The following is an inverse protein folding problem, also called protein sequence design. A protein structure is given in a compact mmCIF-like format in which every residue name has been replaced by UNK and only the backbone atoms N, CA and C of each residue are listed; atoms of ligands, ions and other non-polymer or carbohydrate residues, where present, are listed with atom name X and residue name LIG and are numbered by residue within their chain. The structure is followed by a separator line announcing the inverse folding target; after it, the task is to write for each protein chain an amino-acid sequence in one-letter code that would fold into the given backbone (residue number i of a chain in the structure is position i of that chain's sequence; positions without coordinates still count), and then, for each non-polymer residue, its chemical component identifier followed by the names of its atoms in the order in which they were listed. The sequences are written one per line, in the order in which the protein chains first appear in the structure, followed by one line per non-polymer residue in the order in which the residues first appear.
data_IF_687261042416
#
_entry.id   IF_687261042416
#
_cell.length_a   1.000
_cell.length_b   1.000
_cell.length_c   1.000
_cell.angle_alpha   90.00
_cell.angle_beta   90.00
_cell.angle_gamma   90.00
#
_symmetry.space_group_name_H-M   'P 1'
#
loop_
_entity.id
_entity.type
_entity.pdbx_description
1 polymer ?
#
# COMPACT_ATOMS: atom_id res chain seq x y z
N UNK A 1 -7.71 16.98 -5.24
CA UNK A 1 -8.26 15.56 -5.35
C UNK A 1 -8.70 14.46 -6.52
N UNK A 2 -8.29 12.94 -6.39
CA UNK A 2 -8.01 12.42 -7.28
C UNK A 2 -9.44 11.66 -7.85
N UNK A 3 -9.49 12.48 -8.71
CA UNK A 3 -10.95 11.90 -9.66
C UNK A 3 -10.73 10.05 -10.12
N UNK A 4 -10.23 9.45 -9.97
CA UNK A 4 -9.31 7.63 -10.52
C UNK A 4 -10.00 6.71 -9.53
N UNK A 5 -9.61 7.60 -8.01
CA UNK A 5 -9.82 6.58 -6.55
C UNK A 5 -11.30 6.96 -6.42
N UNK A 6 -12.05 7.62 -7.21
CA UNK A 6 -13.25 8.05 -6.71
C UNK A 6 -13.87 7.16 -7.87
N UNK A 7 -13.52 7.21 -8.96
CA UNK A 7 -14.50 6.08 -10.26
C UNK A 7 -14.28 4.69 -9.47
N UNK A 8 -12.87 4.81 -8.99
CA UNK A 8 -12.69 2.70 -9.06
C UNK A 8 -13.64 2.50 -7.73
N UNK A 9 -13.90 3.29 -6.69
CA UNK A 9 -14.73 3.14 -5.29
C UNK A 9 -16.23 2.78 -5.98
N UNK A 10 -16.70 3.95 -6.58
CA UNK A 10 -18.07 3.97 -6.83
C UNK A 10 -18.86 3.59 -8.30
N UNK A 11 -17.65 2.98 -8.75
CA UNK A 11 -18.02 2.02 -10.25
C UNK A 11 -19.11 0.73 -9.88
N UNK A 12 -20.12 0.57 -10.44
CA UNK A 12 -20.57 -0.61 -10.33
C UNK A 12 -19.88 -1.42 -11.20
N UNK A 13 -19.42 -3.05 -10.95
CA UNK A 13 -19.20 -3.70 -11.67
C UNK A 13 -19.66 -5.40 -11.20
N UNK A 14 -20.20 -5.92 -12.84
CA UNK A 14 -20.41 -6.83 -13.13
C UNK A 14 -19.25 -8.15 -12.33
N UNK A 15 -20.40 -9.49 -12.23
CA UNK A 15 -20.20 -10.59 -11.46
C UNK A 15 -18.56 -10.83 -12.92
N UNK A 16 -18.72 -11.33 -13.65
CA UNK A 16 -18.19 -11.64 -14.82
C UNK A 16 -16.78 -10.68 -14.46
N UNK A 17 -16.55 -9.83 -14.67
CA UNK A 17 -15.83 -8.42 -14.54
C UNK A 17 -14.90 -8.75 -13.74
N UNK A 18 -15.47 -8.95 -12.23
CA UNK A 18 -14.95 -8.96 -10.81
C UNK A 18 -14.23 -10.44 -10.64
N UNK A 19 -14.87 -11.60 -11.17
CA UNK A 19 -14.19 -12.83 -11.86
C UNK A 19 -12.57 -12.79 -12.40
N UNK A 20 -12.87 -12.19 -13.33
CA UNK A 20 -11.94 -12.27 -14.70
C UNK A 20 -10.38 -10.95 -13.93
N UNK A 21 -11.14 -9.54 -13.40
CA UNK A 21 -10.01 -8.99 -12.34
C UNK A 21 -9.67 -9.80 -11.48
N UNK A 22 -9.68 -10.25 -10.55
CA UNK A 22 -9.37 -11.10 -9.23
C UNK A 22 -8.47 -12.31 -9.96
N UNK A 23 -8.40 -12.90 -10.87
CA UNK A 23 -7.53 -14.00 -11.31
C UNK A 23 -6.23 -13.18 -11.92
N UNK A 24 -6.47 -11.78 -12.41
CA UNK A 24 -5.16 -11.00 -13.43
C UNK A 24 -4.73 -10.01 -12.13
N UNK A 25 -5.75 -9.73 -11.05
CA UNK A 25 -4.92 -9.42 -9.96
C UNK A 25 -3.97 -10.60 -8.70
N UNK A 26 -4.52 -10.95 -8.74
CA UNK A 26 -3.96 -12.32 -8.49
C UNK A 26 -2.41 -12.52 -9.25
N UNK A 27 -2.54 -12.95 -10.12
CA UNK A 27 -1.42 -13.11 -10.99
C UNK A 27 -0.32 -12.37 -11.40
N UNK A 28 -0.72 -11.01 -11.39
CA UNK A 28 0.26 -10.04 -11.25
C UNK A 28 0.96 -9.60 -10.18
N UNK A 29 -0.11 -9.61 -9.24
CA UNK A 29 0.40 -9.53 -7.57
C UNK A 29 1.60 -10.60 -6.94
N UNK A 30 1.41 -11.85 -7.33
CA UNK A 30 2.35 -13.13 -6.87
C UNK A 30 3.53 -12.22 -7.91
N UNK A 31 3.84 -12.30 -9.21
CA UNK A 31 4.25 -12.08 -10.09
C UNK A 31 5.30 -10.96 -9.29
N UNK A 32 5.04 -9.83 -8.90
CA UNK A 32 5.73 -8.36 -8.64
C UNK A 32 5.81 -8.79 -6.69
N UNK A 33 5.43 -9.44 -5.72
CA UNK A 33 6.17 -10.15 -4.82
C UNK A 33 6.79 -11.45 -5.09
N UNK A 34 7.06 -12.31 -5.84
CA UNK A 34 7.92 -12.63 -6.59
C UNK A 34 9.27 -11.90 -6.41
N UNK A 35 9.09 -10.63 -7.44
CA UNK A 35 10.31 -10.02 -8.18
C UNK A 35 10.88 -9.10 -6.71
N UNK A 36 9.94 -8.60 -5.70
CA UNK A 36 10.59 -8.09 -4.96
C UNK A 36 11.41 -8.56 -3.66
N UNK A 37 10.68 -10.06 -3.41
CA UNK A 37 11.76 -11.12 -2.79
C UNK A 37 12.84 -11.05 -3.41
N UNK A 38 13.53 -11.28 -4.79
CA UNK A 38 14.70 -11.16 -5.23
C UNK A 38 15.59 -10.05 -4.96
N UNK A 39 14.82 -8.87 -5.38
CA UNK A 39 15.52 -8.07 -5.55
C UNK A 39 16.02 -7.05 -3.66
N UNK A 40 15.17 -7.69 -3.14
CA UNK A 40 15.84 -7.15 -1.60
C UNK A 40 16.21 -5.88 -1.16
N UNK A 41 15.71 -5.07 -2.04
CA UNK A 41 16.27 -3.79 -1.63
C UNK A 41 14.79 -3.43 -0.71
N UNK A 42 15.09 -2.40 0.38
CA UNK A 42 14.27 -1.69 1.58
C UNK A 42 13.51 0.08 0.47
N UNK A 43 12.31 -0.12 1.20
CA UNK A 43 11.38 0.95 0.89
C UNK A 43 10.99 1.11 -1.36
N UNK A 44 10.35 -0.31 -1.22
CA UNK A 44 10.27 -0.94 -3.08
C UNK A 44 8.21 -0.60 -2.44
N UNK A 45 7.94 -0.37 -1.93
CA UNK A 45 6.38 -0.25 -1.75
C UNK A 45 5.70 0.70 -2.97
N UNK A 46 6.45 2.07 -3.26
CA UNK A 46 5.76 2.97 -3.94
C UNK A 46 6.51 2.22 -5.53
N UNK A 47 7.35 1.95 -5.81
CA UNK A 47 7.53 1.20 -7.04
C UNK A 47 7.00 0.36 -7.37
N UNK A 48 7.18 -1.09 -6.60
CA UNK A 48 6.38 -2.13 -6.80
C UNK A 48 4.80 -2.05 -7.04
N UNK A 49 4.16 -1.28 -6.12
CA UNK A 49 2.74 -0.52 -6.06
C UNK A 49 2.26 0.18 -7.38
N UNK A 50 3.60 1.06 -7.92
CA UNK A 50 3.19 1.78 -8.93
C UNK A 50 3.13 0.70 -10.31
N UNK A 51 4.19 -0.01 -10.30
CA UNK A 51 4.16 -0.83 -11.49
C UNK A 51 3.22 -1.80 -11.44
N UNK A 52 2.67 -2.69 -10.34
CA UNK A 52 1.70 -3.24 -10.39
C UNK A 52 0.07 -2.52 -11.38
N UNK A 53 0.24 -1.41 -10.40
CA UNK A 53 -0.50 -1.04 -11.20
C UNK A 53 -0.68 -0.62 -12.48
N UNK A 54 0.32 0.24 -13.37
CA UNK A 54 0.85 0.23 -14.56
C UNK A 54 0.09 -1.44 -15.18
N UNK A 55 0.54 -2.29 -14.76
CA UNK A 55 0.40 -4.19 -15.05
C UNK A 55 -1.39 -3.98 -15.06
N UNK A 56 -1.60 -3.53 -14.49
CA UNK A 56 -3.16 -4.17 -14.39
C UNK A 56 -3.84 -2.99 -15.03
N UNK A 57 -3.61 -1.61 -15.28
CA UNK A 57 -4.09 -1.16 -16.14
C UNK A 57 -3.96 -1.54 -17.69
N UNK A 58 -2.92 -1.91 -18.16
CA UNK A 58 -2.71 -3.30 -19.38
C UNK A 58 -3.83 -4.41 -19.42
N UNK A 59 -3.80 -4.87 -18.31
CA UNK A 59 -4.87 -6.02 -18.11
C UNK A 59 -6.43 -5.88 -18.43
N UNK A 60 -6.53 -3.96 -18.11
CA UNK A 60 -7.86 -3.92 -18.76
C UNK A 60 -8.83 -3.49 -17.05
N UNK A 61 -7.98 -3.50 -15.70
CA UNK A 61 -8.42 -4.00 -14.22
C UNK A 61 -8.45 -2.36 -14.05
N UNK A 62 -9.55 -1.98 -13.06
CA UNK A 62 -9.96 -0.59 -12.78
C UNK A 62 -8.95 -0.97 -11.30
N UNK A 63 -7.84 0.01 -11.14
CA UNK A 63 -7.84 0.19 -9.95
C UNK A 63 -6.86 1.56 -9.69
N UNK A 64 -5.91 1.92 -8.33
CA UNK A 64 -5.59 2.55 -8.16
C UNK A 64 -4.27 2.47 -6.78
N UNK A 65 -3.31 3.63 -7.12
CA UNK A 65 -2.51 3.65 -6.08
C UNK A 65 -2.56 4.21 -4.67
N UNK A 66 -2.62 4.00 -3.33
CA UNK A 66 -2.66 5.16 -2.41
C UNK A 66 -1.08 5.12 -1.56
N UNK A 67 -1.27 5.88 -0.94
CA UNK A 67 -0.36 6.59 0.27
C UNK A 67 -1.02 5.94 1.34
N UNK A 68 -0.10 5.18 1.91
CA UNK A 68 -0.75 4.67 3.53
C UNK A 68 0.03 4.31 4.41
N UNK A 69 -0.31 4.68 5.74
CA UNK A 69 0.60 4.33 6.58
C UNK A 69 0.16 3.30 7.13
N UNK A 70 0.94 2.80 7.92
CA UNK A 70 0.59 1.08 8.25
C UNK A 70 0.83 0.81 9.68
N UNK A 71 -0.18 0.13 10.03
CA UNK A 71 0.25 -0.25 11.60
C UNK A 71 0.19 -1.73 11.63
N UNK A 72 1.11 -2.35 11.94
CA UNK A 72 1.00 -3.88 11.91
C UNK A 72 1.18 -4.61 13.49
N UNK A 73 -0.21 -5.09 13.60
CA UNK A 73 0.05 -5.78 14.97
C UNK A 73 0.17 -7.38 14.58
N UNK A 74 1.10 -7.59 15.55
CA UNK A 74 1.30 -9.19 15.51
C UNK A 74 0.80 -9.75 16.74
N UNK A 75 0.72 -11.11 16.63
CA UNK A 75 1.08 -11.93 17.75
C UNK A 75 1.43 -12.16 19.04
N UNK A 76 1.45 -11.85 20.32
CA UNK A 76 2.23 -11.72 21.07
C UNK A 76 3.53 -12.47 21.16
N UNK A 77 3.28 -13.67 20.12
CA UNK A 77 4.71 -14.82 19.98
C UNK A 77 5.39 -13.97 19.02
N UNK A 78 5.38 -13.34 18.36
CA UNK A 78 6.46 -12.38 17.39
C UNK A 78 6.56 -10.72 18.22
N UNK A 79 6.39 -10.55 17.95
CA UNK A 79 6.00 -8.84 19.31
C UNK A 79 4.71 -8.98 20.29
N UNK A 80 5.45 -8.19 21.18
CA UNK A 80 4.77 -7.05 22.30
C UNK A 80 4.06 -5.73 21.38
N UNK A 81 4.72 -5.22 20.40
CA UNK A 81 4.64 -3.37 20.37
C UNK A 81 3.85 -4.31 18.70
N UNK A 82 2.74 -2.99 18.43
CA UNK A 82 2.87 -3.33 16.90
C UNK A 82 3.77 -2.47 16.48
N UNK A 83 4.42 -2.93 14.76
CA UNK A 83 5.57 -1.94 13.88
C UNK A 83 4.49 -0.96 13.44
N UNK A 84 4.91 0.15 13.26
CA UNK A 84 4.28 1.13 12.60
C UNK A 84 5.16 2.02 11.07
N UNK A 85 4.77 2.26 10.77
CA UNK A 85 4.98 3.18 8.95
C UNK A 85 4.41 4.42 9.34
N UNK A 86 4.88 5.23 9.98
CA UNK A 86 3.86 6.52 9.98
C UNK A 86 3.83 7.71 9.23
N UNK A 87 3.32 8.23 9.22
CA UNK A 87 2.67 9.62 7.89
C UNK A 87 3.63 10.75 8.44
N UNK A 88 3.80 10.97 9.81
CA UNK A 88 4.59 12.07 9.82
C UNK A 88 5.76 11.81 10.93
N UNK A 89 7.16 11.73 10.11
CA UNK A 89 8.22 10.78 11.27
C UNK A 89 9.59 12.00 10.93
N UNK A 90 10.39 11.94 11.10
CA UNK A 90 11.84 12.56 11.62
C UNK A 90 12.88 12.29 10.12
N UNK A 91 11.95 11.10 9.74
CA UNK A 91 13.05 10.82 8.01
C UNK A 91 12.04 11.04 6.69
N UNK A 92 13.41 11.35 5.77
CA UNK A 92 13.17 11.45 4.24
C UNK A 92 11.91 10.31 3.70
N UNK A 93 11.35 9.99 3.87
CA UNK A 93 10.22 9.35 3.18
C UNK A 93 9.33 9.59 2.00
N UNK A 94 9.05 9.12 0.95
CA UNK A 94 8.30 9.16 -0.12
C UNK A 94 6.41 9.23 0.19
N UNK A 95 7.05 7.93 0.67
CA UNK A 95 5.23 7.37 1.27
C UNK A 95 5.64 7.01 2.51
N UNK A 96 4.90 6.92 3.73
CA UNK A 96 4.84 5.93 4.53
C UNK A 96 5.03 4.29 3.93
N UNK A 97 4.16 4.14 3.88
CA UNK A 97 3.67 2.78 3.04
C UNK A 97 3.05 3.17 1.47
N UNK A 98 3.09 2.16 0.26
CA UNK A 98 1.98 1.99 -0.89
C UNK A 98 1.53 0.76 -0.61
N UNK A 99 0.16 0.78 -0.82
CA UNK A 99 -0.88 -0.21 -1.58
C UNK A 99 -1.50 0.41 -3.37
N UNK A 100 -1.86 -1.32 -3.68
CA UNK A 100 -3.34 -0.93 -4.63
C UNK A 100 -4.38 -0.90 -4.38
N UNK A 101 -5.30 -0.25 -4.83
CA UNK A 101 -6.97 -0.53 -4.51
C UNK A 101 -7.18 -1.27 -6.04
N UNK A 102 -7.56 -2.46 -5.85
CA UNK A 102 -8.19 -2.71 -7.03
C UNK A 102 -9.25 -4.05 -7.06
N UNK A 103 -10.65 -3.67 -7.67
CA UNK A 103 -11.82 -4.51 -7.07
C UNK A 103 -11.69 -5.61 -7.92
N UNK A 104 -11.85 -7.30 -7.41
CA UNK A 104 -12.55 -6.93 -5.89
C UNK A 104 -12.20 -6.85 -4.37
N UNK A 105 -10.48 -6.75 -5.00
CA UNK A 105 -9.72 -6.73 -4.12
C UNK A 105 -9.83 -4.98 -3.05
N UNK A 106 -10.13 -5.12 -2.07
CA UNK A 106 -10.18 -3.78 -1.30
C UNK A 106 -8.73 -3.46 -0.62
N UNK A 107 -7.80 -4.24 -0.32
CA UNK A 107 -6.45 -3.93 -0.57
C UNK A 107 -5.15 -5.11 -1.46
N UNK A 108 -4.33 -4.57 -1.90
CA UNK A 108 -3.52 -5.26 -2.27
C UNK A 108 -1.59 -5.15 -1.79
N UNK A 109 -1.22 -5.23 -1.33
CA UNK A 109 -0.27 -4.90 -0.93
C UNK A 109 0.49 -6.21 -0.86
N UNK A 110 2.29 -5.76 -1.91
CA UNK A 110 3.18 -6.52 -2.43
C UNK A 110 4.28 -6.77 -1.98
N UNK A 111 4.41 -5.81 -1.09
CA UNK A 111 5.52 -5.43 -0.32
C UNK A 111 5.74 -5.30 1.11
N UNK A 112 5.04 -5.79 1.77
CA UNK A 112 4.36 -5.32 3.40
C UNK A 112 5.34 -6.64 4.19
N UNK A 113 5.81 -7.39 3.60
CA UNK A 113 6.61 -8.95 4.61
C UNK A 113 8.09 -8.15 3.86
N UNK A 114 8.43 -7.40 3.05
CA UNK A 114 10.02 -7.12 2.60
C UNK A 114 10.40 -5.87 3.10
N UNK A 115 9.26 -5.16 4.08
CA UNK A 115 9.97 -3.99 4.44
C UNK A 115 11.00 -4.23 5.53
N UNK A 116 11.70 -3.01 6.14
CA UNK A 116 12.48 -3.25 7.24
C UNK A 116 11.56 -3.28 8.39
N UNK A 117 12.46 -4.70 9.23
CA UNK A 117 11.58 -5.50 10.38
C UNK A 117 12.73 -5.62 11.52
N UNK A 118 12.97 -5.23 12.66
CA UNK A 118 13.62 -5.71 13.89
C UNK A 118 13.69 -6.82 13.85
N UNK A 119 13.09 -7.98 13.64
CA UNK A 119 13.24 -9.27 13.80
C UNK A 119 12.77 -9.90 12.76
N UNK A 120 13.36 -11.05 12.16
CA UNK A 120 13.05 -12.09 11.06
C UNK A 120 12.05 -12.23 11.15
N UNK A 121 11.48 -13.12 12.61
CA UNK A 121 9.96 -13.90 12.81
C UNK A 121 8.81 -12.70 12.85
N UNK A 122 8.97 -11.43 12.43
CA UNK A 122 8.45 -10.38 12.06
C UNK A 122 7.99 -10.46 10.62
N UNK A 123 8.66 -10.82 9.86
CA UNK A 123 8.70 -10.64 8.05
C UNK A 123 7.98 -12.33 8.07
N UNK A 124 8.93 -13.08 8.42
CA UNK A 124 8.36 -14.39 8.53
C UNK A 124 6.91 -14.45 8.80
N UNK A 125 6.21 -14.29 9.83
CA UNK A 125 4.71 -14.05 9.80
C UNK A 125 3.69 -13.73 8.92
N UNK A 126 4.67 -12.40 7.82
CA UNK A 126 3.63 -11.61 6.93
C UNK A 126 3.60 -12.42 5.81
N UNK A 127 2.48 -12.17 4.86
CA UNK A 127 2.32 -12.42 3.77
C UNK A 127 3.04 -12.47 2.65
N UNK A 128 3.24 -12.99 1.32
CA UNK A 128 4.01 -12.46 0.74
C UNK A 128 3.26 -11.95 -0.10
N UNK A 129 1.86 -11.93 -0.17
CA UNK A 129 1.07 -10.78 -0.88
C UNK A 129 -0.05 -11.01 0.27
N UNK A 130 -0.41 -9.31 0.77
CA UNK A 130 -1.23 -9.13 1.52
C UNK A 130 -2.73 -8.62 1.14
N UNK A 131 -3.64 -9.41 0.48
CA UNK A 131 -4.99 -8.80 -0.23
C UNK A 131 -6.32 -9.46 0.45
N UNK A 132 -6.87 -8.62 0.72
CA UNK A 132 -8.36 -8.72 1.21
C UNK A 132 -9.63 -8.07 0.04
N UNK A 133 -10.46 -9.40 0.30
CA UNK A 133 -12.18 -8.82 -1.06
C UNK A 133 -12.80 -8.04 0.42
N UNK A 134 -12.66 -8.44 1.76
CA UNK A 134 -13.46 -7.87 2.62
C UNK A 134 -12.84 -6.01 2.73
N UNK A 135 -14.00 -5.03 3.06
CA UNK A 135 -14.16 -4.14 3.43
C UNK A 135 -14.04 -3.97 5.09
N UNK A 136 -13.02 -3.86 5.52
CA UNK A 136 -13.41 -3.87 7.27
C UNK A 136 -12.46 -2.45 7.21
N UNK A 137 -13.47 -1.63 7.80
CA UNK A 137 -13.09 -0.31 8.65
C UNK A 137 -12.26 -0.08 9.23
N UNK A 138 -10.81 0.53 9.44
CA UNK A 138 -10.16 1.09 10.14
C UNK A 138 -10.36 2.12 10.80
N UNK A 139 -9.93 1.95 12.20
CA UNK A 139 -9.70 4.07 12.63
C UNK A 139 -8.76 4.30 13.19
N UNK A 140 -7.75 5.23 12.23
CA UNK A 140 -6.04 5.59 12.30
C UNK A 140 -6.47 6.37 13.65
N UNK A 141 -5.11 6.22 14.38
CA UNK A 141 -5.24 6.62 15.66
C UNK A 141 -4.15 8.52 15.22
N UNK A 142 -3.97 9.06 15.78
CA UNK A 142 -2.90 10.04 16.17
C UNK A 142 -1.25 9.87 16.24
N UNK A 143 -1.15 8.67 17.26
CA UNK A 143 -0.46 7.61 17.34
C UNK A 143 0.17 6.78 16.60
N UNK A 144 -0.51 6.51 15.69
CA UNK A 144 -0.09 5.22 14.11
C UNK A 144 -0.16 6.43 13.37
N UNK A 145 -0.57 7.88 13.61
CA UNK A 145 -0.03 8.99 12.07
C UNK A 145 1.45 9.70 12.15
N UNK A 146 1.67 9.62 13.80
CA UNK A 146 3.33 10.49 13.84
C UNK A 146 3.62 9.89 14.66
N UNK A 147 5.19 10.15 14.28
CA UNK A 147 6.11 9.26 15.51
C UNK A 147 6.14 10.08 16.91
N UNK A 148 6.45 8.91 17.59
CA UNK A 148 6.49 9.32 18.95
C UNK A 148 7.85 10.97 19.13
N UNK A 149 8.58 11.03 17.66
CA UNK A 149 9.37 11.89 18.03
C UNK A 149 8.42 13.55 17.96
N UNK A 150 7.40 13.45 16.60
CA UNK A 150 6.85 14.69 15.81
C UNK A 150 5.72 14.68 16.99
N UNK A 151 5.29 13.62 17.79
CA UNK A 151 4.32 14.21 18.79
C UNK A 151 5.18 14.77 19.82
N UNK A 152 5.95 14.85 20.25
CA UNK A 152 6.80 14.73 21.25
C UNK A 152 6.96 16.39 20.95
N UNK A 153 7.52 16.67 19.47
CA UNK A 153 8.09 18.28 19.43
C UNK A 153 6.31 18.93 18.96
N UNK A 154 5.48 18.76 18.45
CA UNK A 154 4.29 19.40 18.47
C UNK A 154 4.03 19.65 20.14
N UNK A 155 4.02 18.50 21.07
CA UNK A 155 3.53 19.45 22.21
C UNK A 155 4.81 20.17 22.75
N UNK A 156 5.74 20.21 22.70
CA UNK A 156 6.85 21.39 23.08
C UNK A 156 6.22 22.29 22.54
N UNK A 157 5.43 22.77 21.29
CA UNK A 157 4.81 23.69 20.73
C UNK A 157 3.73 24.29 21.07
N UNK A 158 3.36 23.16 22.15
CA UNK A 158 1.63 23.81 22.44
C UNK A 158 0.63 23.59 21.43
N UNK A 159 1.18 22.47 20.17
CA UNK A 159 0.33 21.96 19.27
C UNK A 159 0.08 20.18 19.46
N UNK A 160 -1.26 19.64 19.28
CA UNK A 160 -1.86 18.54 19.13
C UNK A 160 -1.45 18.12 17.62
N UNK A 161 -1.12 16.75 17.83
CA UNK A 161 -1.42 15.97 16.30
C UNK A 161 -2.37 16.31 15.59
N UNK A 162 -3.98 16.33 15.79
CA UNK A 162 -4.84 16.85 15.43
C UNK A 162 -5.30 18.41 14.99
N UNK A 163 -4.64 19.10 15.91
CA UNK A 163 -4.47 20.59 15.34
C UNK A 163 -3.49 20.87 14.64
N UNK A 164 -2.64 19.87 13.92
CA UNK A 164 -1.60 20.15 13.42
C UNK A 164 -2.05 19.61 12.26
N UNK A 165 -2.69 18.39 11.72
CA UNK A 165 -3.88 18.02 10.67
C UNK A 165 -4.35 18.76 10.30
N UNK A 166 -5.23 19.47 11.29
CA UNK A 166 -6.33 20.62 10.66
C UNK A 166 -5.89 21.68 10.23
N UNK A 167 -4.52 21.76 10.67
CA UNK A 167 -4.38 23.69 9.88
C UNK A 167 -3.31 22.98 8.98
N UNK A 168 -2.34 22.28 8.75
CA UNK A 168 -1.42 21.62 8.33
C UNK A 168 -1.81 20.92 6.68
N UNK A 169 -2.52 19.94 6.73
CA UNK A 169 -3.13 18.50 6.48
C UNK A 169 -4.47 18.72 6.03
N UNK A 170 -5.12 19.63 6.07
CA UNK A 170 -7.05 19.42 5.97
C UNK A 170 -7.32 18.87 4.96
N UNK A 171 -6.34 18.61 3.66
CA UNK A 171 -6.55 18.13 2.14
C UNK A 171 -6.06 16.24 2.68
N UNK A 172 -5.14 16.27 3.22
CA UNK A 172 -5.47 14.51 4.02
C UNK A 172 -6.03 14.06 4.62
N UNK A 173 -6.87 15.25 5.74
CA UNK A 173 -7.84 14.74 6.56
C UNK A 173 -9.39 14.39 5.77
N UNK A 174 -9.82 15.28 5.11
CA UNK A 174 -10.85 14.68 4.06
C UNK A 174 -10.24 14.33 2.73
N UNK A 175 -9.13 13.44 2.51
CA UNK A 175 -9.35 12.65 1.67
C UNK A 175 -9.63 10.97 2.60
N UNK A 176 -9.04 11.29 3.68
CA UNK A 176 -9.04 10.28 4.94
C UNK A 176 -10.35 9.85 5.02
N UNK A 177 -11.23 11.04 5.12
CA UNK A 177 -12.80 10.44 5.51
C UNK A 177 -13.50 10.05 3.79
N UNK A 178 -13.15 10.32 2.68
CA UNK A 178 -13.59 10.24 1.45
C UNK A 178 -13.37 8.70 1.17
N UNK A 179 -11.69 8.09 1.68
CA UNK A 179 -10.89 6.64 1.55
C UNK A 179 -11.10 6.05 3.17
N UNK A 180 -11.82 5.49 3.51
CA UNK A 180 -11.67 5.03 4.63
C UNK A 180 -11.04 4.19 4.90
N UNK A 181 -10.15 3.98 6.05
CA UNK A 181 -8.62 2.88 5.93
C UNK A 181 -9.32 1.66 6.47
N UNK A 182 -8.52 0.72 5.99
CA UNK A 182 -8.67 -0.77 5.61
C UNK A 182 -8.00 -1.61 6.67
N UNK A 183 -8.58 -2.48 7.13
CA UNK A 183 -7.90 -4.03 7.50
C UNK A 183 -7.83 -5.04 7.11
N UNK A 184 -6.93 -5.45 6.92
CA UNK A 184 -6.66 -7.07 6.79
C UNK A 184 -6.21 -8.21 8.30
N UNK A 185 -7.18 -9.32 8.10
CA UNK A 185 -7.32 -9.48 9.42
C UNK A 185 -6.02 -10.91 9.24
N UNK A 186 -5.10 -10.92 10.07
CA UNK A 186 -4.11 -12.38 9.70
C UNK A 186 -4.29 -13.36 11.02
N UNK A 187 -3.83 -14.54 10.89
CA UNK A 187 -3.97 -15.31 11.97
C UNK A 187 -3.18 -15.38 13.32
N UNK A 188 -3.97 -14.81 14.12
CA UNK A 188 -3.21 -13.77 15.66
C UNK A 188 -2.64 -12.23 15.10
N UNK A 189 -3.25 -12.25 14.35
CA UNK A 189 -2.21 -10.51 13.77
C UNK A 189 -3.76 -9.51 13.04
N UNK A 190 -2.90 -8.31 12.73
CA UNK A 190 -3.66 -7.22 11.65
C UNK A 190 -2.96 -6.47 11.25
N UNK A 191 -3.43 -5.94 9.64
CA UNK A 191 -2.56 -5.30 9.31
C UNK A 191 -3.59 -3.88 9.23
N UNK A 192 -3.78 -2.75 9.41
CA UNK A 192 -4.58 -1.38 9.61
C UNK A 192 -3.51 -0.11 8.68
N UNK A 193 -4.05 -0.13 7.94
CA UNK A 193 -4.07 0.40 6.25
C UNK A 193 -4.91 2.16 7.13
N UNK A 194 -4.42 3.17 6.60
CA UNK A 194 -4.93 4.67 6.92
C UNK A 194 -4.28 4.97 5.23
N UNK A 195 -5.20 5.08 4.24
CA UNK A 195 -5.39 6.43 3.06
C UNK A 195 -5.13 7.59 3.49
N UNK A 196 -4.00 7.84 3.18
CA UNK A 196 -3.23 9.11 3.57
C UNK A 196 -2.67 9.85 2.31
N UNK A 197 -2.55 9.48 0.98
CA UNK A 197 -2.94 10.19 -0.41
C UNK A 197 -3.59 9.00 -1.45
N UNK A 198 -3.62 9.62 -2.69
CA UNK A 198 -4.04 8.99 -3.82
C UNK A 198 -2.41 9.42 -4.79
N UNK A 199 -1.95 8.80 -5.62
CA UNK A 199 -0.98 9.07 -6.66
C UNK A 199 -0.01 7.59 -6.59
N UNK A 200 0.67 8.10 -8.01
CA UNK A 200 1.64 6.75 -8.78
C UNK A 200 2.35 7.45 -9.84
N UNK A 201 2.67 6.18 -10.81
CA UNK A 201 3.09 6.41 -12.28
C UNK A 201 1.72 7.42 -13.13
N UNK A 202 2.05 8.42 -13.94
CA UNK A 202 1.08 8.99 -14.96
C UNK A 202 1.08 8.31 -16.32
N UNK A 203 2.51 7.85 -16.34
CA UNK A 203 3.36 6.99 -17.41
C UNK A 203 2.45 5.92 -17.81
N UNK A 204 2.56 5.47 -19.10
CA UNK A 204 1.74 3.92 -19.07
C UNK A 204 3.04 3.11 -19.11
N UNK A 205 2.63 1.21 -18.60
CA UNK A 205 3.42 0.67 -18.47
C UNK A 205 4.99 0.53 -19.25
N UNK A 206 4.74 1.16 -20.74
CA UNK A 206 5.78 0.48 -21.56
C UNK A 206 6.83 1.87 -21.55
N UNK A 207 6.22 2.90 -20.95
CA UNK A 207 6.76 4.44 -20.53
C UNK A 207 7.91 4.30 -19.69
N UNK A 208 8.05 3.24 -18.45
CA UNK A 208 8.46 3.17 -17.47
C UNK A 208 10.12 2.17 -17.42
N UNK A 209 10.62 3.47 -18.20
CA UNK A 209 12.27 3.03 -18.99
C UNK A 209 13.34 3.20 -18.06
N UNK A 210 12.97 3.81 -16.78
CA UNK A 210 14.15 4.35 -16.24
C UNK A 210 14.46 3.20 -14.97
N UNK A 211 16.00 3.37 -14.46
CA UNK A 211 16.44 2.50 -13.30
C UNK A 211 15.84 2.27 -12.08
N UNK A 212 15.50 3.85 -11.55
CA UNK A 212 14.48 3.69 -10.23
C UNK A 212 12.69 2.62 -10.29
N UNK A 213 12.65 2.42 -11.59
CA UNK A 213 11.30 1.90 -12.12
C UNK A 213 11.63 -0.03 -12.02
N UNK A 214 12.74 -0.12 -11.90
CA UNK A 214 13.32 -1.63 -12.34
C UNK A 214 13.11 -1.97 -10.69
N UNK A 215 12.49 -3.46 -10.96
CA UNK A 215 12.44 -4.49 -9.95
C UNK A 215 13.29 -5.83 -10.03
N UNK A 216 14.33 -6.29 -8.88
CA UNK A 216 15.09 -7.34 -9.22
C UNK A 216 16.23 -7.22 -10.41
N UNK A 217 16.08 -5.72 -11.58
CA UNK A 217 17.11 -5.45 -12.20
C UNK A 217 16.28 -5.42 -13.66
N UNK A 218 15.05 -5.60 -13.37
CA UNK A 218 14.21 -6.04 -14.85
C UNK A 218 13.33 -4.73 -14.89
N UNK A 219 12.91 -4.35 -16.36
CA UNK A 219 12.08 -3.41 -16.65
C UNK A 219 10.35 -3.98 -16.29
N UNK A 220 9.76 -2.64 -15.66
CA UNK A 220 8.20 -3.17 -15.76
C UNK A 220 7.38 -3.90 -16.93
N UNK A 221 8.11 -3.60 -18.35
CA UNK A 221 6.84 -4.61 -19.10
C UNK A 221 8.12 -5.45 -19.30
N UNK A 222 8.93 -6.21 -18.52
CA UNK A 222 9.53 -7.47 -19.16
C UNK A 222 8.94 -7.97 -18.00
N UNK A 223 8.82 -7.83 -16.75
CA UNK A 223 8.10 -8.51 -15.78
C UNK A 223 6.72 -9.13 -16.55
N UNK A 224 6.00 -7.66 -16.87
CA UNK A 224 4.63 -8.08 -17.24
C UNK A 224 4.72 -9.22 -18.59
N UNK A 225 5.64 -9.08 -19.60
CA UNK A 225 5.69 -10.02 -20.44
C UNK A 225 6.36 -11.13 -20.17
N UNK A 226 7.03 -11.53 -19.44
CA UNK A 226 7.53 -12.95 -18.66
C UNK A 226 6.84 -13.57 -17.82
N UNK A 227 6.38 -12.56 -16.63
CA UNK A 227 5.77 -13.13 -15.47
C UNK A 227 4.30 -13.44 -15.47
N UNK A 228 3.40 -12.45 -16.39
CA UNK A 228 2.12 -11.82 -16.10
C UNK A 228 1.11 -12.23 -17.50
N UNK A 229 2.42 -11.89 -18.15
CA UNK A 229 1.28 -12.26 -19.87
C UNK A 229 1.16 -14.33 -19.77
N UNK A 230 1.95 -14.71 -20.10
CA UNK A 230 1.79 -16.39 -19.86
C UNK A 230 0.83 -16.70 -19.01
N UNK A 231 0.72 -16.23 -18.05
CA UNK A 231 -0.36 -16.58 -17.10
C UNK A 231 -1.84 -16.25 -16.97
N UNK A 232 -2.02 -15.31 -17.68
CA UNK A 232 -3.52 -14.68 -17.91
C UNK A 232 -4.34 -15.52 -18.69
#
# INVERSE_FOLDING_TARGET
MNQVARLVEARSYSPEELKQAEHKIQVASHAIAARVARDGRHGLCVVASGVLSRILDELGVWNYTAKSNLTIHFPRSVSLEPQYFYSFDEGNFTAPHAIVVAPPFAVVDVTVKYQPYDKVSMAQFLPHVAATKEFRPYRVTTTELASPDVRAYLRHIGMTVETFLALERADMLELMKQLPSREISLDGGRLGYGIVGVGGYQEQLRELLYENNRIDGMLPIEIFEQDVLPNI
#
